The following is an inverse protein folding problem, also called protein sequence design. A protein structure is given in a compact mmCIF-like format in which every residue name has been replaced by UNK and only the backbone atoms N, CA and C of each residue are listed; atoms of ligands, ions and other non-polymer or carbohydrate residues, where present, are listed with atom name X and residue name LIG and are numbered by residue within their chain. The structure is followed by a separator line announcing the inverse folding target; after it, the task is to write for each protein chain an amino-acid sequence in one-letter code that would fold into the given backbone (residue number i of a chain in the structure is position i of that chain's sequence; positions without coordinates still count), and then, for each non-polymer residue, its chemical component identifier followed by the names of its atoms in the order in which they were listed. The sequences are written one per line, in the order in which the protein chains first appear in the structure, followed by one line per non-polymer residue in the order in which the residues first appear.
data_IF_138852900335
#
_entry.id   IF_138852900335
#
_cell.length_a   1.000
_cell.length_b   1.000
_cell.length_c   1.000
_cell.angle_alpha   90.00
_cell.angle_beta   90.00
_cell.angle_gamma   90.00
#
_symmetry.space_group_name_H-M   'P 1'
#
loop_
_entity.id
_entity.type
_entity.pdbx_description
1 polymer ?
#
# COMPACT_ATOMS: atom_id res chain seq x y z
N UNK A 1 -6.07 57.62 41.33
CA UNK A 1 -5.14 56.47 41.73
C UNK A 1 -5.70 55.46 42.39
N UNK A 2 -6.18 54.92 41.30
CA UNK A 2 -6.45 53.80 40.91
C UNK A 2 -5.36 52.26 40.81
N UNK A 3 -6.77 51.74 41.71
CA UNK A 3 -6.62 50.22 42.17
C UNK A 3 -5.73 49.20 40.66
N UNK A 4 -5.29 48.35 41.12
CA UNK A 4 -4.35 47.49 39.62
C UNK A 4 -5.81 46.28 40.06
N UNK A 5 -6.05 46.65 38.61
CA UNK A 5 -7.00 45.01 37.96
C UNK A 5 -6.66 43.94 37.60
N UNK A 6 -5.82 42.81 38.02
CA UNK A 6 -5.53 41.90 37.16
C UNK A 6 -6.40 41.37 36.11
N UNK A 7 -6.00 41.62 35.05
CA UNK A 7 -6.22 40.66 33.97
C UNK A 7 -6.33 39.19 33.65
N UNK A 8 -7.17 38.49 33.89
CA UNK A 8 -7.27 36.92 33.76
C UNK A 8 -7.07 36.98 32.35
N UNK A 9 -6.39 35.90 31.72
CA UNK A 9 -5.99 35.67 30.60
C UNK A 9 -5.66 34.32 30.00
N UNK A 10 -6.62 33.53 30.51
CA UNK A 10 -6.49 32.32 30.23
C UNK A 10 -6.77 32.09 28.67
N UNK A 11 -6.63 31.20 28.12
CA UNK A 11 -6.64 31.20 26.42
C UNK A 11 -7.96 30.46 25.81
N UNK A 12 -8.61 31.80 25.63
CA UNK A 12 -10.19 31.69 24.82
C UNK A 12 -10.46 30.08 24.06
N UNK A 13 -11.30 29.99 24.17
CA UNK A 13 -11.75 28.46 23.84
C UNK A 13 -13.16 29.19 23.21
N UNK A 14 -13.29 28.70 22.22
CA UNK A 14 -14.34 28.34 21.67
C UNK A 14 -15.17 27.48 21.04
N UNK A 15 -16.08 26.51 20.67
CA UNK A 15 -17.16 25.52 20.80
C UNK A 15 -18.16 25.78 19.46
N UNK A 16 -17.53 25.02 18.54
CA UNK A 16 -18.26 24.97 17.03
C UNK A 16 -19.15 23.89 16.82
N UNK A 17 -20.50 23.83 16.32
CA UNK A 17 -20.94 22.90 16.09
C UNK A 17 -20.89 22.36 14.06
N UNK A 18 -20.30 21.27 14.07
CA UNK A 18 -20.33 20.97 12.66
C UNK A 18 -21.51 19.58 12.83
N UNK A 19 -21.84 20.26 11.37
CA UNK A 19 -23.20 19.27 10.92
C UNK A 19 -22.71 18.32 9.53
N UNK A 20 -22.58 17.01 10.22
CA UNK A 20 -21.94 15.70 9.10
C UNK A 20 -23.01 14.54 9.12
N UNK A 21 -23.81 14.37 8.40
CA UNK A 21 -24.30 13.16 7.81
C UNK A 21 -25.72 13.25 8.60
N UNK A 22 -26.27 14.83 9.07
CA UNK A 22 -27.14 14.69 9.65
C UNK A 22 -27.18 14.73 11.52
N UNK A 23 -26.03 14.72 12.00
CA UNK A 23 -25.98 15.47 13.20
C UNK A 23 -25.55 16.86 13.34
N UNK A 24 -25.10 16.84 14.64
CA UNK A 24 -24.60 17.77 14.75
C UNK A 24 -23.36 17.61 16.34
N UNK A 25 -21.80 17.74 15.48
CA UNK A 25 -20.81 17.43 16.31
C UNK A 25 -20.54 18.87 17.22
N UNK A 26 -20.57 18.98 18.79
CA UNK A 26 -19.77 20.23 19.12
C UNK A 26 -18.06 19.56 19.12
N UNK A 27 -17.31 20.58 18.70
CA UNK A 27 -15.90 20.70 18.76
C UNK A 27 -15.61 21.67 19.12
N UNK A 28 -14.63 21.69 20.58
CA UNK A 28 -13.83 22.70 21.26
C UNK A 28 -12.75 23.06 20.92
N UNK A 29 -12.19 23.86 20.70
CA UNK A 29 -10.74 24.30 19.78
C UNK A 29 -10.38 26.12 20.34
N UNK A 30 -9.23 26.44 20.37
CA UNK A 30 -8.55 27.37 20.77
C UNK A 30 -9.29 28.94 20.19
N UNK A 31 -9.15 29.85 20.22
CA UNK A 31 -9.51 30.88 19.31
C UNK A 31 -8.98 30.67 17.64
N UNK A 32 -7.42 31.08 17.99
CA UNK A 32 -6.27 30.88 17.18
C UNK A 32 -6.30 29.76 16.11
N UNK A 33 -6.69 28.05 16.86
CA UNK A 33 -6.51 27.34 15.65
C UNK A 33 -6.88 27.37 14.64
N UNK A 34 -6.45 26.74 13.15
CA UNK A 34 -6.42 26.36 11.84
C UNK A 34 -7.71 25.81 12.02
N UNK A 35 -7.95 25.57 10.43
CA UNK A 35 -9.01 25.22 9.79
C UNK A 35 -8.55 23.53 9.83
N UNK A 36 -6.98 23.24 9.67
CA UNK A 36 -6.96 21.97 9.17
C UNK A 36 -6.17 21.16 10.90
N UNK A 37 -6.43 21.91 11.97
CA UNK A 37 -6.51 21.22 13.31
C UNK A 37 -7.92 20.56 13.61
N UNK A 38 -8.75 21.61 13.31
CA UNK A 38 -10.69 21.40 13.35
C UNK A 38 -10.91 20.23 12.42
N UNK A 39 -9.85 19.78 11.24
CA UNK A 39 -10.25 18.96 10.59
C UNK A 39 -9.58 17.31 11.29
N UNK A 40 -8.29 17.76 12.12
CA UNK A 40 -7.66 16.71 12.38
C UNK A 40 -8.62 15.83 13.71
N UNK A 41 -9.43 16.93 14.62
CA UNK A 41 -9.85 16.66 15.64
C UNK A 41 -11.67 15.85 15.10
N UNK A 42 -11.95 16.23 13.70
CA UNK A 42 -13.09 15.76 13.34
C UNK A 42 -12.76 14.18 12.77
N UNK A 43 -11.75 14.02 12.49
CA UNK A 43 -11.29 12.93 11.59
C UNK A 43 -11.83 11.83 12.56
N UNK A 44 -11.36 11.30 14.52
CA UNK A 44 -12.26 10.33 14.57
C UNK A 44 -13.71 10.78 15.14
N UNK A 45 -14.48 11.60 14.70
CA UNK A 45 -16.00 11.58 14.82
C UNK A 45 -16.69 11.34 13.49
N UNK A 46 -15.89 11.34 12.60
CA UNK A 46 -16.71 11.46 11.10
C UNK A 46 -16.19 10.39 10.45
N UNK A 47 -15.16 9.93 10.75
CA UNK A 47 -14.39 8.49 9.89
C UNK A 47 -14.02 8.73 8.22
N UNK A 48 -13.60 10.26 8.64
CA UNK A 48 -13.26 11.04 6.97
C UNK A 48 -12.32 11.23 7.22
N UNK A 49 -11.15 11.33 6.56
CA UNK A 49 -9.80 11.90 6.82
C UNK A 49 -9.68 13.16 6.06
N UNK A 50 -8.54 13.60 6.98
CA UNK A 50 -8.31 15.38 7.11
C UNK A 50 -8.31 16.13 5.25
N UNK A 51 -7.76 15.31 4.71
CA UNK A 51 -7.45 15.64 2.80
C UNK A 51 -8.91 15.53 2.81
N UNK A 52 -10.09 14.77 2.83
CA UNK A 52 -11.45 14.04 2.61
C UNK A 52 -12.36 15.32 3.07
N UNK A 53 -12.21 15.74 3.92
CA UNK A 53 -12.93 16.32 4.69
C UNK A 53 -13.06 18.28 3.89
N UNK A 54 -13.98 18.46 3.74
CA UNK A 54 -14.78 20.31 3.26
C UNK A 54 -15.45 20.85 3.89
N UNK A 55 -14.86 21.89 4.66
CA UNK A 55 -15.42 22.72 5.89
C UNK A 55 -16.27 23.91 5.48
N UNK A 56 -17.55 24.17 5.42
CA UNK A 56 -18.37 25.25 4.39
C UNK A 56 -18.93 25.81 5.66
N UNK A 57 -18.72 27.39 5.91
CA UNK A 57 -19.64 28.39 6.92
C UNK A 57 -20.07 29.65 5.93
N UNK A 58 -21.07 29.85 6.10
CA UNK A 58 -21.98 30.87 5.84
C UNK A 58 -21.21 30.44 3.90
N UNK A 59 -21.67 29.55 3.65
CA UNK A 59 -21.38 29.35 1.99
C UNK A 59 -20.23 29.52 1.40
N UNK A 60 -19.54 29.99 2.19
CA UNK A 60 -17.84 29.43 1.99
C UNK A 60 -16.56 28.61 2.00
N UNK A 61 -16.08 27.92 1.18
CA UNK A 61 -15.05 27.11 1.69
C UNK A 61 -13.96 27.05 2.64
N UNK A 62 -13.78 26.94 3.52
CA UNK A 62 -12.63 27.48 4.03
C UNK A 62 -11.16 26.04 3.97
N UNK A 63 -10.35 26.64 3.96
CA UNK A 63 -8.79 26.64 3.39
C UNK A 63 -7.76 25.91 4.49
N UNK A 64 -7.52 25.06 4.49
CA UNK A 64 -5.98 24.30 5.87
C UNK A 64 -5.35 25.28 6.24
N UNK A 65 -4.96 26.64 5.84
CA UNK A 65 -3.78 27.64 6.38
C UNK A 65 -4.80 28.95 6.55
N UNK A 66 -5.82 28.66 6.42
CA UNK A 66 -7.02 29.98 7.18
C UNK A 66 -7.24 29.49 8.55
N UNK A 67 -6.76 31.02 9.86
CA UNK A 67 -6.84 30.72 11.32
C UNK A 67 -8.45 31.04 11.06
N UNK A 68 -8.98 30.62 12.53
CA UNK A 68 -10.18 30.66 12.45
C UNK A 68 -10.90 32.17 13.22
N UNK A 69 -10.16 32.58 13.64
CA UNK A 69 -10.16 33.87 14.13
C UNK A 69 -10.46 35.07 13.04
N UNK A 70 -10.11 35.02 11.70
CA UNK A 70 -9.80 35.73 10.48
C UNK A 70 -10.75 35.07 9.31
N UNK A 71 -11.87 33.85 9.83
CA UNK A 71 -13.03 34.15 9.25
C UNK A 71 -14.23 34.12 10.37
N UNK A 72 -15.49 34.62 10.22
CA UNK A 72 -16.25 34.95 10.71
C UNK A 72 -17.17 33.61 11.24
N UNK A 73 -16.13 33.18 12.22
CA UNK A 73 -16.71 31.83 12.82
C UNK A 73 -16.59 32.10 14.37
N UNK A 74 -17.54 32.89 14.72
CA UNK A 74 -17.85 32.92 16.53
C UNK A 74 -18.15 31.31 17.71
N UNK A 75 -17.80 31.19 18.62
CA UNK A 75 -18.64 30.54 19.98
C UNK A 75 -19.80 30.00 19.50
N UNK A 76 -20.07 28.87 19.11
CA UNK A 76 -21.71 28.22 18.97
C UNK A 76 -22.00 28.35 17.07
N UNK A 77 -20.79 28.83 16.48
CA UNK A 77 -20.72 28.79 15.13
C UNK A 77 -21.72 27.23 14.45
N UNK A 78 -22.10 27.10 13.23
CA UNK A 78 -22.82 25.89 12.44
C UNK A 78 -21.98 25.56 11.08
N UNK A 79 -20.69 25.30 11.48
CA UNK A 79 -20.32 24.60 10.12
C UNK A 79 -20.73 23.52 9.33
N UNK A 80 -20.60 23.13 8.10
CA UNK A 80 -21.42 21.66 7.19
C UNK A 80 -20.02 21.35 7.36
N UNK A 81 -19.76 20.16 7.41
CA UNK A 81 -18.27 18.93 6.79
C UNK A 81 -19.02 18.22 5.43
N UNK A 82 -18.41 18.45 4.40
CA UNK A 82 -19.08 17.42 2.97
C UNK A 82 -17.48 16.60 3.21
N UNK A 83 -18.04 15.36 2.88
CA UNK A 83 -16.88 14.39 2.68
C UNK A 83 -16.34 14.19 1.37
N UNK A 84 -15.49 13.84 0.49
CA UNK A 84 -15.11 13.58 -0.32
C UNK A 84 -15.64 12.32 -0.91
N UNK A 85 -16.33 11.81 -2.04
CA UNK A 85 -16.56 10.50 -1.88
C UNK A 85 -15.31 9.69 -2.50
N UNK A 86 -15.41 8.23 -1.42
CA UNK A 86 -13.97 7.35 -1.65
C UNK A 86 -12.99 7.91 -0.95
N UNK A 87 -12.83 8.63 0.55
CA UNK A 87 -12.34 8.66 1.79
C UNK A 87 -13.23 8.26 2.34
N UNK A 88 -13.80 7.96 2.67
CA UNK A 88 -14.44 7.42 3.88
C UNK A 88 -13.87 5.77 3.98
N UNK A 89 -12.99 5.49 5.29
CA UNK A 89 -12.69 4.03 5.41
C UNK A 89 -13.98 3.25 5.56
N UNK A 90 -14.01 2.14 4.52
CA UNK A 90 -15.25 1.83 3.98
C UNK A 90 -16.68 1.28 4.74
N UNK A 91 -17.57 2.01 3.95
CA UNK A 91 -18.97 1.11 4.75
C UNK A 91 -19.65 1.56 5.97
N UNK A 92 -20.57 2.80 5.48
CA UNK A 92 -21.09 3.61 6.91
C UNK A 92 -22.31 3.08 7.39
N UNK A 93 -22.72 4.16 8.07
CA UNK A 93 -24.20 3.73 8.85
C UNK A 93 -25.60 4.58 7.71
N UNK A 94 -26.33 3.70 7.38
CA UNK A 94 -27.69 4.08 6.41
C UNK A 94 -28.50 4.51 7.92
N UNK A 95 -28.61 5.51 8.40
CA UNK A 95 -30.23 6.03 8.91
C UNK A 95 -30.75 7.13 8.25
N UNK A 96 -32.45 6.94 7.69
CA UNK A 96 -33.44 7.94 8.25
C UNK A 96 -34.37 7.36 7.43
N UNK A 97 -35.74 7.19 7.22
CA UNK A 97 -36.78 7.86 9.09
C UNK A 97 -38.36 6.99 9.04
N UNK A 98 -38.24 6.90 10.29
CA UNK A 98 -39.20 7.31 11.39
C UNK A 98 -40.15 7.27 11.29
N UNK A 99 -41.03 6.57 12.27
CA UNK A 99 -42.42 7.07 13.05
C UNK A 99 -42.52 6.63 14.20
N UNK A 100 -42.21 7.63 15.24
CA UNK A 100 -43.32 7.65 16.50
C UNK A 100 -44.07 6.32 17.63
N UNK A 101 -43.64 6.44 18.51
CA UNK A 101 -44.78 6.82 19.96
C UNK A 101 -44.42 6.25 20.98
N UNK A 102 -43.97 7.43 22.15
CA UNK A 102 -44.61 7.55 23.51
C UNK A 102 -44.10 6.59 24.59
N UNK A 103 -43.34 6.82 25.41
CA UNK A 103 -43.94 6.78 27.08
C UNK A 103 -43.54 5.43 27.38
N UNK A 104 -42.69 5.82 28.85
CA UNK A 104 -42.61 5.65 30.10
C UNK A 104 -42.09 4.55 30.58
N UNK A 105 -41.20 4.25 31.95
CA UNK A 105 -40.83 3.47 32.61
C UNK A 105 -41.79 3.05 33.73
N UNK A 106 -41.69 1.62 34.56
CA UNK A 106 -41.14 1.62 35.77
C UNK A 106 -43.12 1.34 36.70
N UNK A 107 -43.40 -0.30 36.81
CA UNK A 107 -43.89 -0.18 38.23
C UNK A 107 -43.72 -1.91 38.11
N UNK A 108 -42.83 -2.91 39.20
CA UNK A 108 -43.17 -3.35 40.42
C UNK A 108 -44.39 -4.81 40.19
N UNK A 109 -43.44 -5.95 40.95
CA UNK A 109 -43.96 -7.28 40.76
C UNK A 109 -46.05 -6.61 41.17
N UNK A 110 -46.55 -8.07 41.03
CA UNK A 110 -48.07 -8.30 41.45
C UNK A 110 -49.45 -7.53 41.54
N UNK A 111 -49.74 -7.20 40.29
CA UNK A 111 -51.65 -7.75 40.26
C UNK A 111 -51.70 -7.78 38.60
N UNK A 112 -52.12 -8.88 38.38
CA UNK A 112 -52.94 -9.19 37.40
C UNK A 112 -52.33 -9.19 35.75
N UNK A 113 -52.10 -10.22 35.01
CA UNK A 113 -52.91 -10.62 33.49
C UNK A 113 -52.32 -9.60 32.87
N UNK A 114 -51.36 -9.39 31.99
CA UNK A 114 -52.05 -9.90 30.22
C UNK A 114 -50.73 -9.01 29.54
N UNK A 115 -49.81 -9.72 28.80
CA UNK A 115 -48.85 -8.93 27.67
C UNK A 115 -47.30 -9.02 27.73
N UNK A 116 -46.63 -8.97 26.76
CA UNK A 116 -44.76 -9.32 26.90
C UNK A 116 -44.53 -8.45 26.50
N UNK A 117 -43.41 -7.72 26.56
CA UNK A 117 -42.08 -6.94 25.71
C UNK A 117 -41.04 -6.67 25.97
N UNK A 118 -40.19 -7.56 25.36
CA UNK A 118 -38.80 -7.52 25.81
C UNK A 118 -37.57 -6.03 25.49
N UNK A 119 -37.30 -5.73 26.03
CA UNK A 119 -36.09 -5.04 25.96
C UNK A 119 -34.74 -5.09 25.75
N UNK A 120 -34.40 -5.28 24.73
CA UNK A 120 -33.26 -5.42 24.10
C UNK A 120 -32.24 -4.49 24.53
N UNK A 121 -31.79 -4.75 25.23
CA UNK A 121 -29.97 -4.18 25.83
C UNK A 121 -28.94 -4.31 24.04
N UNK A 122 -29.01 -2.75 23.82
CA UNK A 122 -28.16 -2.85 23.00
C UNK A 122 -26.47 -3.15 23.57
N UNK A 123 -26.05 -4.44 23.27
CA UNK A 123 -24.44 -4.33 23.43
C UNK A 123 -23.69 -4.00 22.56
N UNK A 124 -23.13 -2.98 22.68
CA UNK A 124 -21.94 -2.48 21.93
C UNK A 124 -20.80 -3.40 21.95
N UNK A 125 -20.95 -4.26 21.05
CA UNK A 125 -19.79 -5.14 20.32
C UNK A 125 -18.96 -4.61 20.19
N UNK A 126 -17.72 -5.73 21.48
CA UNK A 126 -16.40 -5.33 21.19
C UNK A 126 -15.69 -5.24 19.95
N UNK A 127 -14.67 -4.29 19.96
CA UNK A 127 -13.68 -4.15 18.93
C UNK A 127 -12.80 -5.63 18.72
N UNK A 128 -12.69 -6.64 18.87
CA UNK A 128 -12.78 -7.79 18.76
C UNK A 128 -13.74 -8.54 17.77
N UNK A 129 -14.96 -8.67 18.30
CA UNK A 129 -16.06 -8.93 17.89
C UNK A 129 -16.42 -8.53 16.30
N UNK A 130 -15.96 -7.67 16.09
CA UNK A 130 -15.99 -6.77 14.80
C UNK A 130 -15.05 -7.48 13.94
N UNK A 131 -13.72 -7.75 13.97
CA UNK A 131 -12.87 -8.39 13.83
C UNK A 131 -12.84 -9.40 13.50
N UNK A 132 -13.31 -10.09 14.40
CA UNK A 132 -13.80 -11.78 13.89
C UNK A 132 -15.15 -11.39 13.17
N UNK A 133 -16.07 -10.17 12.76
CA UNK A 133 -16.74 -10.46 12.24
C UNK A 133 -16.53 -10.60 10.70
N UNK A 134 -15.39 -9.66 10.53
CA UNK A 134 -15.09 -9.08 9.26
C UNK A 134 -14.05 -9.51 8.62
N UNK A 135 -13.13 -10.03 9.44
CA UNK A 135 -11.77 -11.01 9.68
C UNK A 135 -10.82 -9.56 8.61
N UNK A 136 -10.96 -8.76 9.39
CA UNK A 136 -9.96 -7.43 8.91
C UNK A 136 -9.74 -6.95 10.01
N UNK A 137 -7.99 -6.72 10.30
CA UNK A 137 -7.37 -6.31 11.20
C UNK A 137 -6.75 -4.98 10.65
N UNK A 138 -7.66 -4.04 10.59
CA UNK A 138 -7.06 -2.74 9.82
C UNK A 138 -6.15 -2.03 11.19
N UNK A 139 -4.94 -1.90 11.99
CA UNK A 139 -3.96 -1.19 12.62
C UNK A 139 -2.93 -0.17 11.94
N UNK A 140 -2.83 0.11 11.24
CA UNK A 140 -1.91 0.46 10.60
C UNK A 140 -2.15 2.06 10.95
N UNK A 141 -0.83 2.73 11.24
CA UNK A 141 -0.38 4.07 11.50
C UNK A 141 -1.23 4.42 13.35
N UNK A 142 -1.29 3.16 14.38
CA UNK A 142 -1.57 3.28 15.30
C UNK A 142 -0.43 3.45 16.80
N UNK A 143 0.52 3.70 15.96
CA UNK A 143 1.62 4.15 17.07
C UNK A 143 1.95 2.72 17.78
N UNK A 144 1.77 1.37 17.81
CA UNK A 144 1.81 0.47 18.16
C UNK A 144 3.40 -0.03 18.64
N UNK A 145 3.57 0.06 20.11
CA UNK A 145 4.94 -1.22 20.36
C UNK A 145 4.32 -2.86 19.80
N UNK A 146 3.86 -2.92 19.76
CA UNK A 146 3.68 -4.33 19.88
C UNK A 146 2.23 -4.68 19.59
N UNK A 147 1.84 -5.70 19.11
CA UNK A 147 0.24 -6.38 18.60
C UNK A 147 -0.44 -6.69 19.72
N UNK A 148 -1.46 -5.93 19.72
CA UNK A 148 -2.49 -6.08 20.72
C UNK A 148 -3.28 -7.55 21.16
N UNK A 149 -2.66 -7.99 22.16
CA UNK A 149 -3.64 -9.31 22.36
C UNK A 149 -5.24 -9.56 21.98
N UNK A 150 -5.70 -8.65 21.45
CA UNK A 150 -6.60 -8.77 21.36
C UNK A 150 -6.76 -9.60 19.72
N UNK A 151 -6.05 -9.15 19.00
CA UNK A 151 -6.03 -9.58 17.71
C UNK A 151 -5.30 -11.35 17.60
N UNK A 152 -4.22 -11.44 18.82
CA UNK A 152 -4.08 -12.87 18.96
C UNK A 152 -5.56 -14.09 19.47
N UNK A 153 -6.53 -13.00 19.77
CA UNK A 153 -7.62 -13.67 20.35
C UNK A 153 -8.72 -13.78 19.12
N UNK A 154 -8.58 -13.60 18.07
CA UNK A 154 -9.14 -13.81 16.83
C UNK A 154 -9.11 -15.00 16.24
N UNK A 155 -7.78 -15.69 16.40
CA UNK A 155 -7.30 -17.00 16.29
C UNK A 155 -7.68 -16.71 14.18
N UNK A 156 -8.45 -17.80 13.77
CA UNK A 156 -8.62 -17.79 12.72
C UNK A 156 -9.71 -17.60 11.81
N UNK A 157 -10.16 -16.21 12.86
CA UNK A 157 -11.34 -15.24 11.77
C UNK A 157 -10.62 -14.64 10.98
N UNK A 158 -9.49 -14.21 11.27
CA UNK A 158 -8.80 -13.22 10.41
C UNK A 158 -8.60 -13.47 9.03
N UNK A 159 -8.41 -12.51 8.26
CA UNK A 159 -8.13 -12.79 6.50
C UNK A 159 -7.35 -11.85 5.86
N UNK A 160 -7.29 -10.68 6.95
CA UNK A 160 -6.15 -9.23 6.92
C UNK A 160 -5.99 -8.64 8.05
N UNK A 161 -4.48 -9.01 8.12
CA UNK A 161 -4.23 -8.36 9.04
C UNK A 161 -2.59 -7.24 8.30
N UNK A 162 -3.77 -5.99 8.79
CA UNK A 162 -2.70 -4.65 8.56
C UNK A 162 -1.98 -3.63 9.87
N UNK A 163 -1.05 -3.94 10.18
CA UNK A 163 -0.08 -3.41 11.19
C UNK A 163 0.96 -2.32 10.60
N UNK A 164 0.49 -1.82 9.24
CA UNK A 164 1.62 -1.35 8.90
C UNK A 164 1.88 0.01 9.54
N UNK A 165 3.46 1.11 9.25
CA UNK A 165 3.19 2.21 9.72
C UNK A 165 3.36 2.12 11.40
N UNK A 166 3.86 1.35 12.27
CA UNK A 166 3.96 1.50 13.68
C UNK A 166 5.36 1.19 14.01
N UNK A 167 5.47 0.72 15.44
CA UNK A 167 6.67 0.44 16.07
C UNK A 167 7.10 -0.67 16.52
N UNK A 168 6.44 -1.89 15.93
CA UNK A 168 6.05 -2.97 16.57
C UNK A 168 7.53 -3.64 16.80
N UNK A 169 7.99 -4.42 17.89
CA UNK A 169 9.35 -4.50 18.34
C UNK A 169 9.55 -5.70 18.07
N UNK A 170 8.35 -6.82 17.66
CA UNK A 170 8.40 -8.08 18.04
C UNK A 170 7.25 -8.49 17.22
N UNK A 171 7.48 -9.59 16.50
CA UNK A 171 6.14 -10.36 15.59
C UNK A 171 6.83 -11.52 16.34
N UNK A 172 5.40 -12.12 17.24
CA UNK A 172 5.72 -13.20 18.02
C UNK A 172 5.38 -14.84 17.12
N UNK A 173 5.61 -15.59 17.67
CA UNK A 173 5.06 -17.00 17.06
C UNK A 173 3.62 -17.34 17.21
N UNK A 174 3.17 -16.09 18.08
CA UNK A 174 1.62 -16.51 17.88
C UNK A 174 0.86 -15.76 16.67
N UNK A 175 1.56 -15.60 15.73
CA UNK A 175 1.39 -15.25 14.47
C UNK A 175 0.81 -16.49 13.97
N UNK A 176 1.28 -17.33 13.92
CA UNK A 176 0.81 -19.08 13.66
C UNK A 176 -0.54 -19.20 14.29
N UNK A 177 -0.57 -18.85 15.41
CA UNK A 177 -2.25 -18.97 16.31
C UNK A 177 -3.32 -18.68 14.73
N UNK A 178 -3.34 -17.63 14.40
CA UNK A 178 -4.04 -17.32 13.16
C UNK A 178 -4.00 -18.03 11.89
N UNK A 179 -3.78 -18.99 11.83
CA UNK A 179 -3.49 -19.85 10.83
C UNK A 179 -5.09 -20.84 11.33
N UNK A 180 -5.72 -20.78 10.45
CA UNK A 180 -7.00 -21.31 9.99
C UNK A 180 -6.99 -23.27 10.75
N UNK A 181 -7.30 -23.58 11.86
CA UNK A 181 -7.09 -25.03 12.22
C UNK A 181 -8.87 -25.42 10.94
N UNK A 182 -7.98 -26.15 9.99
CA UNK A 182 -8.78 -27.17 9.11
C UNK A 182 -10.03 -27.46 10.14
N UNK A 183 -11.54 -26.74 10.12
CA UNK A 183 -12.32 -26.79 10.61
C UNK A 183 -13.47 -27.49 9.63
N UNK A 184 -13.17 -29.17 9.29
CA UNK A 184 -14.04 -29.85 8.49
C UNK A 184 -15.42 -29.50 8.86
N UNK A 185 -16.35 -28.22 8.70
CA UNK A 185 -17.50 -27.94 8.51
C UNK A 185 -18.01 -28.60 7.33
N UNK A 186 -19.14 -29.15 6.67
CA UNK A 186 -19.54 -28.94 5.52
C UNK A 186 -19.98 -27.38 5.29
N UNK A 187 -19.70 -27.30 3.83
CA UNK A 187 -20.08 -26.07 3.19
C UNK A 187 -18.49 -25.04 2.86
N UNK A 188 -18.62 -24.52 1.29
CA UNK A 188 -17.40 -24.52 1.03
C UNK A 188 -16.93 -22.68 1.24
N UNK A 189 -16.52 -23.16 2.43
CA UNK A 189 -16.28 -21.64 3.07
C UNK A 189 -14.47 -21.71 2.92
N UNK A 190 -14.33 -21.14 1.74
CA UNK A 190 -12.60 -20.38 0.90
C UNK A 190 -12.17 -19.47 1.67
N UNK A 191 -13.63 -18.87 2.26
CA UNK A 191 -13.26 -16.89 3.06
C UNK A 191 -12.49 -16.84 4.29
N UNK A 192 -12.05 -18.25 5.17
CA UNK A 192 -11.61 -18.14 6.36
C UNK A 192 -10.15 -17.93 6.85
N UNK A 193 -9.70 -17.66 5.99
CA UNK A 193 -8.15 -17.97 5.77
C UNK A 193 -7.20 -16.70 5.57
N UNK A 194 -6.25 -16.89 6.72
CA UNK A 194 -5.40 -15.37 6.34
C UNK A 194 -4.74 -15.39 4.91
N UNK A 195 -5.18 -14.51 4.55
CA UNK A 195 -4.35 -13.94 3.41
C UNK A 195 -3.82 -13.22 2.85
N UNK A 196 -3.89 -12.19 3.83
CA UNK A 196 -3.02 -10.97 3.46
C UNK A 196 -2.07 -10.50 4.84
N UNK A 197 -1.15 -10.30 4.72
CA UNK A 197 -0.76 -9.59 6.01
C UNK A 197 0.48 -8.61 5.70
N UNK A 198 0.17 -7.24 6.34
CA UNK A 198 1.21 -6.26 5.91
C UNK A 198 1.40 -5.69 7.35
N UNK A 199 2.79 -5.80 6.88
CA UNK A 199 3.97 -5.45 8.25
C UNK A 199 4.81 -4.20 8.26
N UNK A 200 4.60 -3.56 6.91
CA UNK A 200 5.43 -2.78 6.30
C UNK A 200 5.59 -1.56 6.92
N UNK A 201 6.91 -1.02 7.13
CA UNK A 201 7.33 0.23 8.14
C UNK A 201 7.12 -0.03 9.45
N UNK A 202 7.96 -1.15 10.24
CA UNK A 202 8.03 -1.36 11.82
C UNK A 202 9.72 -1.38 12.32
N UNK A 203 10.03 -1.04 11.44
CA UNK A 203 11.55 -1.25 11.72
C UNK A 203 11.65 -3.01 12.20
N UNK A 204 11.22 -3.52 11.93
CA UNK A 204 11.59 -5.27 12.13
C UNK A 204 13.11 -5.75 11.42
N UNK A 205 13.66 -6.23 12.58
CA UNK A 205 14.72 -6.80 12.60
C UNK A 205 14.72 -8.47 12.25
N UNK A 206 15.79 -8.95 12.01
CA UNK A 206 15.77 -10.80 11.61
C UNK A 206 15.46 -11.13 13.11
N UNK A 207 16.10 -10.76 14.25
CA UNK A 207 15.85 -11.87 15.33
C UNK A 207 14.27 -11.19 15.97
N UNK A 208 13.34 -9.72 15.48
CA UNK A 208 12.32 -9.46 16.15
C UNK A 208 11.15 -10.11 14.93
N UNK A 209 11.59 -10.96 14.59
CA UNK A 209 10.34 -11.89 13.60
C UNK A 209 10.44 -13.62 13.69
N UNK A 210 9.25 -14.04 14.38
CA UNK A 210 9.11 -15.57 14.13
C UNK A 210 8.72 -15.71 12.94
N UNK A 211 9.78 -16.31 12.20
CA UNK A 211 9.34 -16.92 10.93
C UNK A 211 9.06 -18.07 11.20
N UNK A 212 8.61 -19.19 11.79
CA UNK A 212 8.14 -20.38 12.60
C UNK A 212 7.18 -19.96 12.67
N UNK A 213 6.51 -18.78 13.24
CA UNK A 213 5.21 -18.93 13.16
C UNK A 213 4.86 -18.52 12.07
N UNK A 214 5.10 -17.08 11.39
CA UNK A 214 5.02 -17.30 9.60
C UNK A 214 4.72 -18.03 8.83
N UNK A 215 5.73 -19.20 8.91
CA UNK A 215 5.84 -20.67 8.29
C UNK A 215 4.20 -21.08 7.89
N UNK A 216 3.81 -21.40 9.21
CA UNK A 216 2.48 -21.70 9.64
C UNK A 216 0.97 -21.24 8.57
N UNK A 217 1.23 -20.02 8.08
CA UNK A 217 0.37 -19.65 7.65
C UNK A 217 0.16 -20.11 5.71
N UNK A 218 -0.01 -21.29 5.77
CA UNK A 218 -0.12 -22.02 4.55
C UNK A 218 -0.70 -21.16 3.37
N UNK A 219 -2.23 -20.35 4.13
CA UNK A 219 -3.26 -19.85 2.83
C UNK A 219 -3.03 -18.48 2.71
N UNK A 220 -1.61 -18.05 3.45
CA UNK A 220 -1.06 -16.68 2.79
C UNK A 220 -1.30 -16.48 1.58
N UNK A 221 -1.79 -15.58 0.62
CA UNK A 221 -1.53 -14.77 -0.44
C UNK A 221 -0.58 -13.72 -1.13
N UNK A 222 -0.65 -12.83 0.43
CA UNK A 222 -0.03 -11.74 0.25
C UNK A 222 0.65 -11.68 1.31
N UNK A 223 2.04 -11.12 1.48
CA UNK A 223 2.98 -11.30 2.59
C UNK A 223 3.69 -9.73 1.56
N UNK A 224 3.50 -8.61 3.12
CA UNK A 224 4.24 -7.36 2.76
C UNK A 224 5.31 -6.88 3.91
N UNK A 225 6.50 -7.04 3.48
CA UNK A 225 7.37 -6.39 4.95
C UNK A 225 8.42 -5.19 4.50
N UNK A 226 7.45 -4.31 3.36
CA UNK A 226 8.60 -3.32 3.36
C UNK A 226 8.98 -2.27 4.40
N UNK A 227 10.10 -1.55 3.96
CA UNK A 227 10.03 -0.80 5.04
C UNK A 227 10.94 -1.18 5.84
N UNK A 228 11.60 -2.39 6.33
CA UNK A 228 11.91 -2.87 7.34
C UNK A 228 13.33 -3.00 7.28
N UNK A 229 14.00 -3.86 8.80
CA UNK A 229 15.27 -3.44 8.61
C UNK A 229 15.87 -5.46 8.48
N UNK A 230 15.28 -6.13 7.55
CA UNK A 230 15.75 -7.28 7.61
C UNK A 230 17.04 -7.29 6.51
N UNK A 231 18.14 -8.30 6.75
CA UNK A 231 18.95 -9.03 6.59
C UNK A 231 18.94 -10.19 5.59
N UNK A 232 18.02 -10.73 5.50
CA UNK A 232 18.27 -12.51 5.62
C UNK A 232 16.31 -12.67 5.32
N UNK A 233 16.01 -13.31 4.45
CA UNK A 233 14.65 -13.97 4.33
C UNK A 233 15.13 -15.63 4.16
N UNK A 234 14.64 -16.20 5.01
CA UNK A 234 15.02 -17.87 5.55
C UNK A 234 14.22 -18.67 4.23
N UNK A 235 14.74 -19.85 4.72
CA UNK A 235 14.29 -21.11 3.77
C UNK A 235 13.04 -21.32 3.85
N UNK A 236 12.49 -20.97 5.03
CA UNK A 236 10.86 -21.41 6.05
C UNK A 236 9.80 -20.79 4.76
N UNK A 237 10.09 -19.33 3.86
CA UNK A 237 9.52 -19.24 3.49
C UNK A 237 9.10 -20.13 2.23
N UNK A 238 9.36 -20.86 1.37
CA UNK A 238 9.59 -21.70 0.89
C UNK A 238 8.57 -22.45 0.72
N UNK A 239 8.02 -22.60 2.42
CA UNK A 239 6.81 -23.72 2.36
C UNK A 239 5.12 -22.76 2.78
N UNK A 240 5.25 -21.24 2.06
CA UNK A 240 3.93 -20.10 1.78
C UNK A 240 3.57 -20.86 0.53
N UNK A 241 3.34 -21.94 0.12
CA UNK A 241 3.30 -22.28 -1.51
C UNK A 241 1.72 -21.78 -1.98
N UNK A 242 1.17 -20.97 -1.23
CA UNK A 242 0.03 -20.57 -1.27
C UNK A 242 0.73 -19.01 -1.97
N UNK A 243 1.51 -18.79 -1.80
CA UNK A 243 1.63 -16.79 -1.88
C UNK A 243 1.70 -16.56 -3.33
N UNK A 244 0.98 -15.48 -3.35
CA UNK A 244 0.90 -14.59 -4.86
C UNK A 244 1.68 -13.56 -4.77
N UNK A 245 2.08 -12.60 -4.00
CA UNK A 245 2.43 -11.51 -3.50
C UNK A 245 3.58 -11.53 -2.35
N UNK A 246 4.90 -11.24 -3.09
CA UNK A 246 5.86 -11.20 -1.81
C UNK A 246 6.60 -9.80 -2.25
N UNK A 247 6.55 -8.83 -1.22
CA UNK A 247 6.71 -7.51 -1.04
C UNK A 247 7.53 -7.45 0.16
N UNK A 248 8.83 -7.28 -0.06
CA UNK A 248 9.97 -6.87 1.11
C UNK A 248 11.02 -5.36 0.18
N UNK A 249 10.26 -4.54 -0.22
CA UNK A 249 11.35 -3.40 -0.97
C UNK A 249 12.35 -2.46 0.42
N UNK A 250 12.65 -1.88 0.20
CA UNK A 250 14.01 -1.12 0.97
C UNK A 250 13.56 -1.99 2.20
N UNK A 251 14.78 -3.42 2.50
CA UNK A 251 15.19 -3.74 3.74
C UNK A 251 17.05 -3.59 3.41
N UNK A 252 17.40 -4.90 4.20
CA UNK A 252 18.75 -4.56 4.19
C UNK A 252 19.42 -6.32 3.42
N UNK A 253 18.27 -6.51 2.68
CA UNK A 253 18.38 -8.10 2.16
C UNK A 253 19.91 -8.32 1.54
N UNK A 254 20.35 -9.43 1.65
CA UNK A 254 21.81 -9.71 0.98
C UNK A 254 21.61 -10.99 -0.36
N UNK A 255 20.54 -11.83 0.23
CA UNK A 255 20.22 -12.88 -0.31
C UNK A 255 19.13 -13.27 -0.38
N UNK A 256 18.38 -14.00 -1.47
CA UNK A 256 17.28 -14.90 -1.79
C UNK A 256 17.11 -16.27 -1.67
N UNK A 257 16.61 -17.28 -0.72
CA UNK A 257 16.79 -18.59 -0.23
C UNK A 257 16.57 -19.37 -1.54
N UNK A 258 17.47 -20.64 -1.74
CA UNK A 258 16.84 -21.38 -2.93
C UNK A 258 15.05 -22.04 -2.81
N UNK A 259 14.96 -21.68 -1.46
CA UNK A 259 13.10 -22.33 -1.20
C UNK A 259 11.98 -21.52 -1.87
N UNK A 260 12.96 -20.05 -2.39
CA UNK A 260 11.72 -19.13 -2.92
C UNK A 260 11.31 -19.89 -3.96
N UNK A 261 12.11 -20.89 -5.22
CA UNK A 261 11.19 -21.34 -6.16
C UNK A 261 10.48 -22.30 -5.67
N UNK A 262 10.38 -22.95 -4.90
CA UNK A 262 9.02 -23.48 -4.46
C UNK A 262 7.71 -22.87 -4.34
N UNK A 263 7.99 -21.51 -4.69
CA UNK A 263 6.36 -21.19 -4.58
C UNK A 263 5.83 -20.60 -6.10
N UNK A 264 5.39 -21.46 -6.78
CA UNK A 264 4.87 -21.95 -8.07
C UNK A 264 3.70 -20.91 -8.29
N UNK A 265 3.29 -19.93 -7.54
CA UNK A 265 1.87 -19.48 -7.56
C UNK A 265 2.40 -18.02 -7.48
N UNK A 266 3.13 -17.67 -7.04
CA UNK A 266 3.65 -16.36 -6.90
C UNK A 266 3.87 -15.30 -8.47
N UNK A 267 3.18 -14.50 -8.31
CA UNK A 267 2.93 -13.35 -9.20
C UNK A 267 3.51 -12.25 -9.59
N UNK A 268 4.00 -11.50 -8.03
CA UNK A 268 4.53 -10.36 -7.54
C UNK A 268 5.65 -10.87 -6.84
N UNK A 269 7.23 -10.04 -7.23
CA UNK A 269 8.05 -10.40 -6.26
C UNK A 269 8.58 -8.97 -6.35
N UNK A 270 8.69 -8.04 -5.17
CA UNK A 270 8.89 -7.02 -4.92
C UNK A 270 10.26 -6.48 -4.02
N UNK A 271 11.70 -6.80 -4.55
CA UNK A 271 13.00 -6.75 -3.30
C UNK A 271 13.45 -5.33 -4.21
N UNK A 272 12.85 -4.30 -4.18
CA UNK A 272 13.68 -3.36 -4.75
C UNK A 272 14.42 -2.91 -3.73
N UNK A 273 15.65 -2.04 -3.22
CA UNK A 273 15.89 -1.30 -2.40
C UNK A 273 16.76 -1.95 -1.38
N UNK A 274 17.26 -3.12 -1.27
CA UNK A 274 18.07 -4.14 -1.00
C UNK A 274 19.54 -4.03 -1.28
N UNK A 275 20.43 -5.35 -0.81
CA UNK A 275 21.57 -5.20 -0.92
C UNK A 275 21.86 -6.71 -1.15
N UNK A 276 20.94 -7.26 -2.52
CA UNK A 276 21.36 -8.29 -2.94
C UNK A 276 22.23 -8.32 -4.23
N UNK A 277 23.27 -9.18 -4.04
CA UNK A 277 24.18 -9.18 -5.23
C UNK A 277 24.19 -10.03 -5.77
N UNK A 278 23.30 -11.28 -6.10
CA UNK A 278 22.78 -12.08 -7.09
C UNK A 278 21.44 -12.82 -6.49
N UNK A 279 20.99 -13.18 -7.47
CA UNK A 279 19.80 -13.98 -7.21
C UNK A 279 19.82 -15.39 -7.87
N UNK A 280 18.91 -16.40 -7.01
CA UNK A 280 19.34 -17.76 -6.84
C UNK A 280 18.85 -18.11 -8.31
N UNK A 281 19.57 -19.03 -8.74
CA UNK A 281 19.12 -19.92 -10.04
C UNK A 281 17.63 -20.49 -10.11
N UNK A 282 17.26 -20.54 -9.29
CA UNK A 282 15.85 -21.44 -8.84
C UNK A 282 14.67 -20.32 -9.27
N UNK A 283 15.06 -18.72 -8.78
CA UNK A 283 13.83 -18.55 -9.64
C UNK A 283 13.15 -18.50 -10.84
N UNK A 284 13.80 -19.24 -11.74
CA UNK A 284 13.01 -19.80 -12.77
C UNK A 284 12.21 -20.79 -12.83
N UNK A 285 11.79 -21.53 -11.75
CA UNK A 285 10.88 -22.25 -10.96
C UNK A 285 9.32 -21.73 -10.65
N UNK A 286 9.73 -20.09 -10.35
CA UNK A 286 8.61 -19.65 -10.26
C UNK A 286 7.67 -19.01 -11.41
N UNK A 287 6.92 -20.22 -11.99
CA UNK A 287 6.12 -19.72 -13.57
C UNK A 287 5.40 -18.98 -13.25
N UNK A 288 4.24 -18.64 -12.40
CA UNK A 288 3.73 -17.76 -12.69
C UNK A 288 3.84 -16.00 -12.60
N UNK A 289 5.38 -15.90 -12.22
CA UNK A 289 5.56 -14.91 -11.84
C UNK A 289 5.57 -13.74 -13.01
N UNK A 290 4.70 -12.79 -13.14
CA UNK A 290 4.67 -11.99 -13.95
C UNK A 290 5.10 -10.53 -13.52
N UNK A 291 5.50 -10.16 -12.27
CA UNK A 291 6.24 -8.72 -11.80
C UNK A 291 7.68 -9.21 -11.08
N UNK A 292 8.19 -8.79 -11.49
CA UNK A 292 9.68 -9.14 -10.33
C UNK A 292 10.48 -7.15 -10.97
N UNK A 293 10.71 -6.75 -9.11
CA UNK A 293 11.91 -5.59 -9.15
C UNK A 293 12.41 -5.74 -8.35
N UNK A 294 13.92 -5.79 -9.15
CA UNK A 294 15.36 -6.02 -8.35
C UNK A 294 15.67 -3.90 -8.54
N UNK A 295 15.16 -3.41 -8.70
CA UNK A 295 15.67 -2.31 -8.44
C UNK A 295 16.73 -1.73 -7.50
N UNK A 296 17.35 -0.91 -7.16
CA UNK A 296 18.62 -0.57 -6.58
C UNK A 296 19.31 -1.28 -5.68
N UNK A 297 19.47 -2.71 -6.20
CA UNK A 297 20.13 -3.70 -5.48
C UNK A 297 21.53 -3.70 -5.74
N UNK A 298 23.07 -4.38 -5.28
CA UNK A 298 24.03 -4.98 -5.89
C UNK A 298 24.35 -5.51 -6.66
N UNK A 299 23.49 -6.24 -7.43
CA UNK A 299 23.47 -7.77 -8.49
C UNK A 299 24.76 -7.01 -9.57
N UNK A 300 25.15 -8.20 -9.88
CA UNK A 300 26.16 -7.77 -10.84
C UNK A 300 25.75 -8.64 -12.29
N UNK A 301 25.09 -9.94 -12.40
CA UNK A 301 24.00 -10.25 -13.19
C UNK A 301 22.69 -10.92 -12.24
N UNK A 302 22.11 -11.23 -13.99
CA UNK A 302 20.62 -12.35 -13.16
C UNK A 302 21.07 -13.57 -13.86
N UNK A 303 20.40 -14.51 -13.54
CA UNK A 303 21.05 -15.89 -13.63
C UNK A 303 19.81 -16.75 -15.16
N UNK A 304 20.38 -17.29 -15.90
CA UNK A 304 20.08 -17.74 -16.90
C UNK A 304 18.60 -18.05 -16.76
N UNK A 305 18.53 -19.22 -15.41
CA UNK A 305 17.16 -19.35 -15.57
C UNK A 305 16.03 -18.36 -15.59
N UNK A 306 16.24 -17.13 -15.63
CA UNK A 306 15.64 -15.83 -15.56
C UNK A 306 14.58 -15.84 -16.41
N UNK A 307 15.52 -16.61 -17.64
CA UNK A 307 14.53 -16.71 -18.88
C UNK A 307 13.16 -17.99 -19.32
N UNK A 308 13.53 -18.56 -17.72
CA UNK A 308 12.36 -19.34 -17.37
C UNK A 308 11.06 -18.94 -17.31
N UNK A 309 10.81 -17.58 -16.72
CA UNK A 309 9.84 -16.96 -16.67
C UNK A 309 8.95 -16.79 -17.25
N UNK A 310 7.95 -17.27 -17.88
CA UNK A 310 7.29 -17.69 -19.26
C UNK A 310 5.96 -16.60 -19.51
N UNK A 311 5.44 -16.37 -17.89
CA UNK A 311 4.42 -15.44 -17.42
C UNK A 311 4.46 -13.84 -17.06
N UNK A 312 5.85 -13.52 -17.22
CA UNK A 312 7.10 -12.32 -16.61
C UNK A 312 6.46 -11.10 -17.65
N UNK A 313 5.80 -10.11 -17.37
CA UNK A 313 5.10 -9.17 -17.72
C UNK A 313 5.98 -7.96 -17.98
N UNK A 314 6.14 -7.37 -16.02
CA UNK A 314 7.02 -6.59 -15.83
C UNK A 314 8.50 -6.49 -15.49
N UNK A 315 9.58 -5.91 -15.60
CA UNK A 315 10.92 -6.55 -15.15
C UNK A 315 11.56 -5.16 -15.00
N UNK A 316 11.82 -5.14 -13.40
CA UNK A 316 12.49 -3.57 -13.23
C UNK A 316 13.95 -3.78 -13.04
N UNK A 317 14.84 -3.11 -13.50
CA UNK A 317 16.49 -3.74 -12.63
C UNK A 317 16.81 -2.24 -12.85
N UNK A 318 17.28 -1.51 -11.55
CA UNK A 318 18.66 -0.91 -11.82
C UNK A 318 19.68 -0.98 -10.49
N UNK A 319 21.01 -0.51 -10.73
CA UNK A 319 22.02 -0.48 -9.65
C UNK A 319 22.10 0.28 -8.46
N UNK A 320 22.56 0.15 -7.13
CA UNK A 320 22.59 1.41 -6.40
C UNK A 320 23.91 2.57 -6.75
N UNK A 321 24.83 2.00 -7.63
CA UNK A 321 26.13 2.49 -8.03
C UNK A 321 26.49 2.93 -8.76
N UNK A 322 26.41 4.28 -9.51
CA UNK A 322 26.62 4.57 -10.65
C UNK A 322 28.28 4.64 -10.38
N UNK A 323 29.20 3.96 -11.30
CA UNK A 323 30.72 4.11 -10.52
C UNK A 323 31.48 2.55 -11.21
N UNK A 324 31.94 2.79 -12.69
CA UNK A 324 32.37 1.78 -13.19
C UNK A 324 32.33 0.14 -13.13
N UNK A 325 30.91 -0.24 -13.02
CA UNK A 325 31.06 -1.50 -12.81
C UNK A 325 30.25 -2.28 -14.07
N UNK A 326 31.08 -2.71 -15.08
CA UNK A 326 30.81 -2.94 -16.90
C UNK A 326 29.69 -3.94 -16.40
N UNK A 327 28.28 -3.31 -16.16
CA UNK A 327 27.59 -4.69 -16.81
C UNK A 327 27.45 -4.63 -18.19
N UNK A 328 28.04 -5.76 -19.01
CA UNK A 328 28.38 -6.14 -20.57
C UNK A 328 26.64 -6.35 -20.50
N UNK A 329 25.69 -5.58 -20.51
CA UNK A 329 24.36 -6.03 -21.25
C UNK A 329 24.76 -6.98 -22.30
N UNK A 330 25.57 -6.77 -23.20
CA UNK A 330 25.92 -7.26 -24.01
C UNK A 330 26.47 -9.20 -23.48
N UNK A 331 26.66 -8.96 -22.11
CA UNK A 331 26.69 -10.54 -21.70
C UNK A 331 25.51 -10.94 -21.31
N UNK A 332 24.10 -10.30 -20.37
CA UNK A 332 23.49 -10.66 -19.70
C UNK A 332 22.37 -11.61 -19.95
N UNK A 333 22.65 -12.90 -19.93
CA UNK A 333 21.90 -13.97 -20.51
C UNK A 333 20.38 -13.81 -20.51
N UNK A 334 20.05 -12.87 -19.44
CA UNK A 334 18.79 -12.89 -19.73
C UNK A 334 18.20 -12.26 -21.42
N UNK A 335 18.69 -11.84 -21.91
CA UNK A 335 18.04 -11.44 -23.30
C UNK A 335 18.80 -11.88 -25.02
N UNK A 336 19.80 -12.97 -24.62
CA UNK A 336 20.47 -13.86 -25.16
C UNK A 336 19.66 -15.17 -25.09
N UNK A 337 18.98 -15.66 -24.35
CA UNK A 337 18.48 -17.03 -23.80
C UNK A 337 16.66 -17.01 -23.32
N UNK A 338 16.33 -15.92 -23.70
CA UNK A 338 14.94 -16.24 -23.66
C UNK A 338 13.97 -16.31 -24.35
N UNK A 339 13.93 -17.16 -25.24
CA UNK A 339 13.07 -17.74 -26.08
C UNK A 339 11.49 -17.80 -25.89
N UNK A 340 11.01 -16.99 -25.04
CA UNK A 340 10.00 -16.62 -24.90
C UNK A 340 9.48 -15.11 -23.95
N UNK A 341 10.76 -14.41 -24.02
CA UNK A 341 10.22 -12.79 -23.52
C UNK A 341 8.72 -12.31 -24.12
N UNK A 342 7.98 -13.32 -25.02
CA UNK A 342 7.08 -12.56 -25.53
C UNK A 342 6.27 -11.78 -25.12
N UNK A 343 5.66 -11.86 -24.02
CA UNK A 343 4.79 -11.31 -22.77
C UNK A 343 5.19 -9.86 -22.23
N UNK A 344 6.68 -9.89 -22.41
CA UNK A 344 7.48 -8.83 -21.65
C UNK A 344 6.43 -7.15 -21.92
N UNK A 345 6.16 -6.45 -21.30
CA UNK A 345 5.51 -5.43 -21.37
C UNK A 345 5.70 -3.93 -21.01
N UNK A 346 6.80 -4.22 -19.95
CA UNK A 346 7.46 -3.27 -19.35
C UNK A 346 8.86 -3.58 -18.77
N UNK A 347 9.94 -3.00 -19.10
CA UNK A 347 10.99 -3.08 -18.71
C UNK A 347 12.04 -2.13 -18.47
N UNK A 348 12.26 -1.89 -17.38
CA UNK A 348 12.91 -0.65 -16.71
C UNK A 348 14.19 -1.01 -16.15
N UNK A 349 15.10 0.00 -17.29
CA UNK A 349 16.74 -0.66 -16.89
C UNK A 349 17.56 0.64 -16.65
N UNK A 350 16.97 1.62 -15.26
CA UNK A 350 17.65 2.91 -15.16
C UNK A 350 18.71 2.43 -14.43
N UNK A 351 20.22 3.60 -14.76
CA UNK A 351 21.04 3.97 -14.15
C UNK A 351 21.80 2.41 -13.94
N UNK A 352 22.14 1.94 -14.87
CA UNK A 352 22.78 0.44 -15.31
C UNK A 352 23.98 0.43 -16.14
N UNK A 353 24.77 1.99 -16.59
CA UNK A 353 25.86 2.04 -16.97
C UNK A 353 26.01 1.69 -18.35
N UNK A 354 24.46 1.32 -18.59
CA UNK A 354 24.73 0.27 -20.44
C UNK A 354 25.26 1.34 -21.37
N UNK A 355 25.58 0.75 -22.31
CA UNK A 355 25.86 0.91 -23.57
C UNK A 355 25.71 0.91 -24.52
N UNK A 356 24.84 -0.77 -25.00
CA UNK A 356 24.34 -1.23 -25.70
C UNK A 356 22.92 -2.12 -25.09
N UNK A 357 21.89 -2.29 -26.44
CA UNK A 357 20.92 -3.02 -26.19
C UNK A 357 21.56 -4.46 -27.07
N UNK A 358 21.04 -5.85 -26.42
CA UNK A 358 20.85 -6.75 -27.41
C UNK A 358 19.75 -6.27 -28.86
N UNK A 359 20.68 -7.11 -29.92
CA UNK A 359 20.05 -6.63 -31.26
C UNK A 359 18.89 -7.27 -31.00
N UNK A 360 18.72 -8.50 -30.58
CA UNK A 360 17.85 -9.43 -30.89
C UNK A 360 16.58 -8.97 -29.78
N UNK A 361 16.51 -8.25 -28.85
CA UNK A 361 15.92 -7.33 -27.67
C UNK A 361 14.16 -7.43 -28.21
N UNK A 362 14.12 -6.54 -29.31
CA UNK A 362 12.68 -5.54 -29.49
C UNK A 362 11.67 -6.78 -30.20
N UNK A 363 12.74 -7.92 -31.28
CA UNK A 363 12.13 -9.41 -31.88
C UNK A 363 11.60 -9.94 -31.11
N UNK A 364 11.94 -10.17 -30.21
CA UNK A 364 11.99 -11.10 -29.19
C UNK A 364 11.10 -10.42 -28.11
N UNK A 365 10.59 -9.59 -27.54
CA UNK A 365 9.94 -8.75 -26.97
C UNK A 365 8.66 -8.09 -27.90
N UNK A 366 7.58 -8.63 -28.48
CA UNK A 366 7.07 -8.51 -29.26
C UNK A 366 5.40 -7.47 -28.82
N UNK A 367 5.15 -7.78 -27.29
CA UNK A 367 4.69 -6.83 -26.37
C UNK A 367 4.91 -5.87 -25.57
N UNK A 368 6.82 -5.75 -26.08
CA UNK A 368 7.47 -4.33 -25.10
C UNK A 368 6.75 -3.36 -25.57
N UNK A 369 6.03 -2.61 -24.91
CA UNK A 369 5.68 -0.87 -24.72
C UNK A 369 5.83 0.22 -24.41
N UNK A 370 6.71 -0.21 -22.66
CA UNK A 370 7.33 0.51 -22.02
C UNK A 370 8.61 0.42 -21.76
N UNK A 371 9.93 0.83 -22.33
CA UNK A 371 11.31 0.62 -22.16
C UNK A 371 11.71 2.34 -21.39
N UNK A 372 12.17 1.72 -20.02
CA UNK A 372 13.14 2.91 -19.78
C UNK A 372 14.72 2.46 -19.42
N UNK A 373 15.16 4.05 -19.66
CA UNK A 373 16.95 3.36 -19.98
C UNK A 373 17.84 4.73 -19.08
N UNK A 374 16.87 5.48 -18.58
CA UNK A 374 17.03 6.68 -17.83
C UNK A 374 18.36 6.23 -16.90
N UNK A 375 19.59 7.23 -17.28
CA UNK A 375 20.96 7.31 -16.60
C UNK A 375 21.79 6.09 -17.02
N UNK A 376 21.48 5.41 -18.07
CA UNK A 376 22.28 5.12 -19.15
C UNK A 376 23.07 5.74 -20.18
N UNK A 377 24.36 4.97 -21.21
CA UNK A 377 24.84 5.63 -21.83
C UNK A 377 24.01 5.65 -23.39
N UNK A 378 22.96 5.38 -23.37
CA UNK A 378 21.95 4.44 -24.15
C UNK A 378 20.55 5.80 -24.27
N UNK A 379 21.16 6.33 -25.47
CA UNK A 379 20.12 7.91 -26.28
C UNK A 379 19.09 6.71 -27.39
N UNK A 380 18.08 7.33 -27.38
CA UNK A 380 16.86 7.09 -28.37
C UNK A 380 17.78 7.26 -29.56
N UNK A 381 18.64 8.65 -29.89
CA UNK A 381 19.37 8.49 -31.24
C UNK A 381 20.47 7.38 -31.58
N UNK A 382 20.85 7.09 -30.79
CA UNK A 382 21.93 5.64 -30.55
C UNK A 382 20.90 4.08 -30.80
N UNK A 383 19.80 4.63 -30.01
CA UNK A 383 18.91 3.17 -31.13
C UNK A 383 18.28 3.40 -32.50
N UNK A 384 17.80 4.56 -32.62
CA UNK A 384 17.93 4.60 -33.98
C UNK A 384 18.82 4.95 -35.33
N UNK A 385 20.01 4.97 -34.81
CA UNK A 385 21.31 4.88 -35.56
C UNK A 385 21.64 3.30 -36.26
N UNK A 386 21.51 2.68 -34.80
CA UNK A 386 21.78 1.02 -35.17
C UNK A 386 20.80 0.57 -35.78
N UNK A 387 19.44 0.44 -35.87
CA UNK A 387 18.77 0.20 -37.06
C UNK A 387 19.30 0.40 -38.53
N UNK A 388 18.90 1.68 -38.71
CA UNK A 388 19.83 2.31 -40.16
C UNK A 388 20.95 0.87 -40.69
N UNK A 389 21.68 0.59 -39.58
CA UNK A 389 22.88 0.01 -39.77
C UNK A 389 22.89 -1.34 -39.68
N UNK A 390 21.45 -2.31 -39.62
CA UNK A 390 20.57 -3.37 -39.37
C UNK A 390 21.25 -3.87 -38.10
N UNK A 391 21.82 -3.40 -36.75
CA UNK A 391 22.59 -3.92 -35.35
C UNK A 391 21.21 -4.42 -34.49
N UNK A 392 20.24 -3.91 -34.40
CA UNK A 392 18.80 -3.85 -33.88
C UNK A 392 17.57 -3.86 -34.89
N UNK A 393 17.23 -5.41 -34.89
CA UNK A 393 15.84 -5.68 -35.27
C UNK A 393 14.69 -5.24 -34.62
N UNK A 394 13.69 -4.63 -35.22
CA UNK A 394 12.06 -5.00 -34.10
C UNK A 394 11.86 -3.53 -33.65
N UNK A 395 12.70 -2.58 -33.63
CA UNK A 395 12.63 -1.32 -32.94
C UNK A 395 11.17 -0.77 -33.37
N UNK A 396 11.39 -0.39 -34.96
CA UNK A 396 10.17 0.28 -35.15
C UNK A 396 8.73 -0.10 -35.04
N UNK A 397 8.57 -1.20 -34.48
CA UNK A 397 7.63 -1.89 -33.98
C UNK A 397 7.09 -1.62 -32.58
N UNK A 398 8.17 -1.79 -32.04
CA UNK A 398 8.64 -1.51 -30.92
C UNK A 398 8.24 0.54 -30.20
N UNK A 399 8.59 1.21 -31.24
CA UNK A 399 8.33 2.51 -31.09
C UNK A 399 7.47 2.89 -31.49
N UNK A 400 6.14 2.14 -32.49
CA UNK A 400 5.02 2.31 -33.18
C UNK A 400 3.96 1.97 -32.02
N UNK A 401 4.28 1.07 -30.81
CA UNK A 401 3.58 0.35 -29.70
C UNK A 401 3.77 1.63 -28.31
N UNK A 402 4.87 1.83 -28.16
CA UNK A 402 5.21 3.17 -27.46
C UNK A 402 4.50 4.41 -27.72
N UNK A 403 4.34 4.83 -28.87
CA UNK A 403 3.54 6.16 -29.12
C UNK A 403 2.39 5.96 -28.90
N UNK A 404 1.39 4.67 -29.67
CA UNK A 404 0.31 4.61 -29.63
C UNK A 404 -0.02 4.23 -28.13
N UNK A 405 0.65 4.14 -27.06
CA UNK A 405 0.33 3.71 -25.55
C UNK A 405 0.35 5.16 -25.09
N UNK A 406 1.35 6.10 -25.35
CA UNK A 406 1.18 7.12 -25.21
C UNK A 406 0.46 8.30 -25.41
N UNK A 407 -0.18 7.96 -26.76
CA UNK A 407 -1.49 9.01 -27.40
C UNK A 407 -2.54 8.40 -26.63
N UNK A 408 -2.73 7.24 -26.52
CA UNK A 408 -4.01 6.56 -25.36
C UNK A 408 -3.79 7.59 -24.32
N UNK A 409 -2.53 7.35 -23.09
CA UNK A 409 -2.62 7.96 -21.93
C UNK A 409 -2.97 9.61 -22.34
N UNK A 410 -2.64 10.44 -22.95
CA UNK A 410 -2.75 11.70 -23.47
C UNK A 410 -4.41 12.02 -23.71
N UNK A 411 -5.35 11.28 -24.68
CA UNK A 411 -6.38 10.64 -24.99
C UNK A 411 -7.05 11.12 -22.94
N UNK A 412 -7.25 10.11 -22.26
CA UNK A 412 -7.34 9.59 -21.36
C UNK A 412 -7.16 11.01 -20.32
N UNK A 413 -6.05 11.40 -20.42
CA UNK A 413 -5.56 12.78 -19.78
C UNK A 413 -6.11 14.25 -20.28
N UNK A 414 -7.01 14.18 -20.90
CA UNK A 414 -7.53 15.40 -21.61
C UNK A 414 -9.06 15.26 -20.27
N UNK A 415 -8.33 16.11 -19.00
CA UNK A 415 -9.08 16.25 -17.81
C UNK A 415 -8.19 16.73 -16.97
N UNK A 416 -6.62 16.77 -16.68
CA UNK A 416 -6.16 18.39 -16.03
C UNK A 416 -4.61 18.28 -16.47
N UNK A 417 -3.74 19.29 -15.97
CA UNK A 417 -2.96 20.63 -17.07
C UNK A 417 -1.56 19.40 -16.12
N UNK A 418 -0.38 19.39 -17.74
CA UNK A 418 0.54 19.08 -17.66
C UNK A 418 1.57 19.24 -16.29
N UNK A 419 2.36 18.36 -16.32
CA UNK A 419 4.13 18.29 -16.01
C UNK A 419 4.47 16.87 -16.78
N UNK A 420 5.20 16.96 -17.79
CA UNK A 420 6.08 16.40 -18.80
C UNK A 420 7.13 15.59 -17.75
N UNK A 421 7.27 14.20 -18.04
CA UNK A 421 8.53 13.77 -18.07
C UNK A 421 9.34 12.85 -18.73
N UNK A 422 9.91 13.81 -19.66
CA UNK A 422 10.65 13.03 -20.85
C UNK A 422 12.58 12.46 -19.89
N UNK A 423 11.89 11.49 -19.48
CA UNK A 423 13.25 10.44 -19.23
C UNK A 423 14.24 9.95 -19.99
N UNK A 424 14.62 10.75 -21.14
CA UNK A 424 15.66 10.60 -22.34
C UNK A 424 16.75 11.72 -22.55
N UNK A 425 15.82 12.48 -22.21
CA UNK A 425 16.65 14.20 -22.65
C UNK A 425 17.03 14.99 -21.39
N UNK A 426 16.90 14.69 -20.13
CA UNK A 426 17.25 15.48 -19.16
C UNK A 426 18.97 15.65 -18.37
N UNK A 427 19.21 16.29 -19.71
CA UNK A 427 20.63 16.95 -19.63
C UNK A 427 20.57 17.96 -19.11
N UNK A 428 20.55 18.41 -17.90
CA UNK A 428 20.53 19.70 -16.91
C UNK A 428 21.65 19.45 -16.95
N UNK A 429 22.54 20.32 -17.64
CA UNK A 429 24.18 20.98 -16.98
C UNK A 429 23.75 22.10 -15.70
N UNK A 430 24.32 21.36 -14.69
CA UNK A 430 24.68 22.10 -13.36
C UNK A 430 26.24 21.88 -13.44
N UNK A 431 26.80 22.99 -13.70
CA UNK A 431 28.28 23.65 -13.10
C UNK A 431 28.91 23.46 -12.15
#
# INVERSE_FOLDING_TARGET
MEASKEVDGGPSTMTVHVKFTGRTLPVSLQEDATVDELKSLLQPLTNVLPRGQTLIFKGRVLTDKMSLKSVPVSNGSKLMLIASQGLHQGDGPITKDSTSQTANSRRILDAKKAQVSHTKTFIEKSRSEKWKLTGVVALSECHLEAVPEEVWSCESSIRVLDISNNLIREVPTKVGLLQSLNVILLYPILWLLIEKLLLNANNITDDSISWEGLSSLKSLTVLSINQNCLTMLPSTVGTLTSLCQLHLSNNKITSLPDELGSLNKLEILKVANNRLSSIPSIIGNCKSLAEIDLSCNLLVDLPETVGNLLDLKVCSISFRVVGSFKLLLSDCVIFTNMPNAQLIQVLILRNNGLKSLPSALFKMCTQLSTLDLHGTQITNDSLRQVEDNKRVEGWKDFDERRRSKHQKQLDFRVGSSGVFDEGADDDQIHR
#
